data_IF_507382594798
#
_entry.id   IF_507382594798
#
_cell.length_a   1.000
_cell.length_b   1.000
_cell.length_c   1.000
_cell.angle_alpha   90.00
_cell.angle_beta   90.00
_cell.angle_gamma   90.00
#
_symmetry.space_group_name_H-M   'P 1'
#
loop_
_entity.id
_entity.type
_entity.pdbx_description
1 polymer ?
#
# COMPACT_ATOMS: atom_id res chain seq x y z
N UNK A 1 23.12 -11.03 -20.18
CA UNK A 1 23.16 -12.27 -18.89
C UNK A 1 22.66 -11.49 -17.58
N UNK A 2 21.63 -12.14 -16.97
CA UNK A 2 20.71 -11.48 -15.95
C UNK A 2 21.68 -11.11 -14.60
N UNK A 3 21.38 -9.71 -14.99
CA UNK A 3 21.71 -8.05 -13.34
C UNK A 3 20.66 -9.06 -12.64
N UNK A 4 21.35 -10.03 -11.67
CA UNK A 4 19.96 -10.13 -10.33
C UNK A 4 19.44 -8.88 -9.93
N UNK A 5 18.39 -8.73 -9.57
CA UNK A 5 17.62 -7.90 -8.63
C UNK A 5 18.76 -8.27 -7.52
N UNK A 6 18.67 -6.71 -6.95
CA UNK A 6 19.49 -6.54 -6.05
C UNK A 6 20.14 -7.64 -4.60
N UNK A 7 19.65 -8.27 -4.69
CA UNK A 7 19.65 -9.80 -2.98
C UNK A 7 21.48 -9.79 -2.59
N UNK A 8 22.19 -9.35 -3.49
CA UNK A 8 23.13 -9.38 -2.54
C UNK A 8 23.46 -7.85 -2.42
N UNK A 9 22.85 -7.33 -0.97
CA UNK A 9 23.61 -8.32 0.24
C UNK A 9 22.80 -8.04 1.31
N UNK A 10 22.19 -9.04 1.74
CA UNK A 10 21.16 -9.24 2.99
C UNK A 10 22.36 -10.17 3.83
N UNK A 11 22.06 -9.16 4.89
CA UNK A 11 23.05 -10.00 6.30
C UNK A 11 22.38 -11.17 6.89
N UNK A 12 23.90 -11.96 7.65
CA UNK A 12 23.00 -13.17 7.80
C UNK A 12 21.93 -13.34 8.35
N UNK A 13 21.75 -12.75 9.55
CA UNK A 13 20.53 -12.13 10.32
C UNK A 13 18.79 -11.53 9.68
N UNK A 14 19.25 -11.22 8.46
CA UNK A 14 18.20 -10.83 7.51
C UNK A 14 17.98 -12.10 6.67
N UNK A 15 18.61 -12.96 6.52
CA UNK A 15 18.41 -14.06 5.68
C UNK A 15 17.43 -15.18 6.81
N UNK A 16 17.84 -15.10 8.10
CA UNK A 16 17.52 -15.77 9.26
C UNK A 16 16.24 -15.55 9.36
N UNK A 17 16.09 -13.99 9.42
CA UNK A 17 14.98 -13.64 9.76
C UNK A 17 13.70 -13.70 8.18
N UNK A 18 14.08 -13.90 7.51
CA UNK A 18 13.16 -14.26 6.15
C UNK A 18 13.19 -15.66 6.51
N UNK A 19 14.01 -16.48 6.54
CA UNK A 19 13.20 -18.01 6.72
C UNK A 19 12.43 -18.28 7.70
N UNK A 20 12.72 -17.92 9.13
CA UNK A 20 11.79 -17.93 10.06
C UNK A 20 10.39 -17.39 9.43
N UNK A 21 10.12 -16.30 9.07
CA UNK A 21 9.00 -15.82 8.26
C UNK A 21 8.43 -16.55 7.38
N UNK A 22 9.13 -17.05 5.90
CA UNK A 22 8.51 -18.19 4.78
C UNK A 22 7.83 -19.39 5.97
N UNK A 23 8.73 -19.65 6.90
CA UNK A 23 8.25 -21.25 7.96
C UNK A 23 7.06 -20.85 8.63
N UNK A 24 6.80 -19.47 9.17
CA UNK A 24 5.80 -19.41 9.86
C UNK A 24 4.58 -19.19 8.81
N UNK A 25 4.72 -18.95 7.57
CA UNK A 25 3.95 -18.46 6.96
C UNK A 25 3.43 -19.88 6.31
N UNK A 26 4.43 -21.23 5.79
CA UNK A 26 3.84 -22.53 5.50
C UNK A 26 3.13 -23.30 6.51
N UNK A 27 3.17 -22.99 7.55
CA UNK A 27 2.53 -23.72 8.67
C UNK A 27 1.44 -22.97 9.95
N UNK A 28 1.25 -21.52 9.11
CA UNK A 28 -0.20 -21.13 9.24
C UNK A 28 -1.42 -22.29 9.15
N UNK A 29 -2.39 -22.05 10.13
CA UNK A 29 -3.36 -22.45 10.06
C UNK A 29 -4.82 -21.19 9.83
N UNK A 30 -4.64 -19.94 10.26
CA UNK A 30 -5.45 -19.51 10.19
C UNK A 30 -5.30 -18.21 8.57
N UNK A 31 -5.82 -17.22 8.02
CA UNK A 31 -5.77 -16.63 7.07
C UNK A 31 -5.30 -15.12 7.89
N UNK A 32 -5.29 -14.61 8.94
CA UNK A 32 -5.00 -13.88 9.58
C UNK A 32 -3.39 -13.65 9.89
N UNK A 33 -3.09 -14.92 10.18
CA UNK A 33 -1.90 -15.13 10.79
C UNK A 33 -1.07 -15.12 9.27
N UNK A 34 -1.18 -15.67 8.02
CA UNK A 34 -0.88 -15.25 6.71
C UNK A 34 -0.70 -13.74 5.94
N UNK A 35 -1.70 -13.37 6.33
CA UNK A 35 -1.76 -12.08 6.22
C UNK A 35 -0.38 -11.52 6.94
N UNK A 36 -0.52 -11.61 7.97
CA UNK A 36 0.39 -10.88 8.93
C UNK A 36 2.21 -10.92 8.88
N UNK A 37 2.35 -12.58 8.06
CA UNK A 37 3.24 -12.57 8.05
C UNK A 37 3.58 -12.29 6.29
N UNK A 38 2.67 -11.97 5.63
CA UNK A 38 2.84 -11.53 4.13
C UNK A 38 2.96 -9.69 4.30
N UNK A 39 2.41 -9.31 5.17
CA UNK A 39 2.68 -7.87 5.65
C UNK A 39 4.37 -7.25 5.63
N UNK A 40 4.44 -8.50 7.01
CA UNK A 40 6.29 -8.25 7.60
C UNK A 40 7.38 -8.42 6.34
N UNK A 41 7.26 -9.36 5.76
CA UNK A 41 7.80 -9.97 4.17
C UNK A 41 7.74 -8.86 3.26
N UNK A 42 6.64 -8.65 3.11
CA UNK A 42 6.47 -7.46 2.00
C UNK A 42 7.08 -6.12 2.31
N UNK A 43 7.54 -5.83 3.65
CA UNK A 43 8.26 -4.96 4.31
C UNK A 43 7.01 -3.92 3.87
N UNK A 44 6.36 -3.87 4.06
CA UNK A 44 5.10 -2.70 4.88
C UNK A 44 5.42 -1.89 5.85
N UNK A 45 6.87 -0.96 5.35
CA UNK A 45 7.29 -0.18 6.21
C UNK A 45 6.00 0.63 7.48
N UNK A 46 5.35 0.00 8.18
CA UNK A 46 4.30 0.47 9.19
C UNK A 46 5.20 0.82 10.23
N UNK A 47 5.74 2.12 10.73
CA UNK A 47 6.56 2.16 11.61
C UNK A 47 6.15 3.32 12.04
N UNK A 48 6.19 3.37 13.52
CA UNK A 48 5.61 4.70 14.32
C UNK A 48 7.38 5.25 15.20
N UNK A 49 7.89 5.96 14.71
CA UNK A 49 7.36 7.40 13.72
C UNK A 49 7.95 7.23 11.78
N UNK A 50 7.34 7.53 11.39
CA UNK A 50 7.48 7.25 10.01
C UNK A 50 7.55 8.66 9.34
N UNK A 51 8.37 9.46 8.48
CA UNK A 51 8.29 10.25 7.30
C UNK A 51 7.83 10.43 6.59
N UNK A 52 7.16 9.24 5.94
CA UNK A 52 6.66 8.75 4.58
C UNK A 52 4.75 9.22 5.37
N UNK A 53 4.12 9.95 4.95
CA UNK A 53 2.63 9.88 5.54
C UNK A 53 1.93 8.64 5.31
N UNK A 54 2.19 7.86 4.33
CA UNK A 54 1.32 7.03 3.99
C UNK A 54 2.23 5.68 4.71
N UNK A 55 2.90 5.54 5.30
CA UNK A 55 3.73 4.70 6.44
C UNK A 55 3.72 4.73 7.38
N UNK A 56 3.23 5.71 8.19
CA UNK A 56 3.27 6.48 9.35
C UNK A 56 1.77 5.78 9.66
N UNK A 57 1.71 4.92 10.70
CA UNK A 57 0.21 4.25 11.03
C UNK A 57 -0.61 5.37 11.66
N UNK A 58 0.16 6.20 12.60
CA UNK A 58 -0.77 7.76 13.36
C UNK A 58 -1.79 7.87 12.08
N UNK A 59 -0.93 9.08 10.97
CA UNK A 59 -1.72 9.50 10.10
C UNK A 59 -2.09 8.77 9.24
N UNK A 60 -1.70 7.57 8.39
CA UNK A 60 -2.52 7.10 7.14
C UNK A 60 -3.62 6.45 8.31
N UNK A 61 -4.01 6.19 9.33
CA UNK A 61 -5.03 5.81 9.96
C UNK A 61 -6.12 7.20 10.50
N UNK A 62 -5.47 8.09 9.98
CA UNK A 62 -6.49 9.70 10.55
C UNK A 62 -7.57 9.84 9.43
N UNK A 63 -8.57 10.04 9.86
CA UNK A 63 -9.20 11.04 9.20
C UNK A 63 -9.49 12.36 9.34
N UNK A 64 -8.73 12.90 7.76
CA UNK A 64 -8.58 14.28 7.63
C UNK A 64 -9.87 15.45 7.97
N UNK A 65 -11.41 14.52 7.54
CA UNK A 65 -12.77 15.20 7.54
C UNK A 65 -13.44 15.15 8.98
N UNK A 66 -12.84 14.24 9.99
CA UNK A 66 -13.36 13.95 10.53
C UNK A 66 -12.43 14.39 12.26
N UNK A 67 -12.63 15.31 12.77
CA UNK A 67 -11.91 15.84 14.03
C UNK A 67 -11.84 15.09 14.87
N UNK A 68 -13.11 14.33 15.64
CA UNK A 68 -12.52 13.18 16.34
C UNK A 68 -11.84 11.85 16.25
N UNK A 69 -11.54 11.60 14.35
CA UNK A 69 -10.59 10.64 14.32
C UNK A 69 -9.25 11.05 13.66
N UNK A 70 -9.17 12.38 13.76
CA UNK A 70 -8.01 13.28 13.58
C UNK A 70 -6.73 13.06 14.17
N UNK A 71 -5.52 12.33 13.77
CA UNK A 71 -4.62 11.82 14.97
C UNK A 71 -3.33 12.60 14.65
N UNK A 72 -2.51 13.45 15.74
CA UNK A 72 -2.06 14.18 15.55
C UNK A 72 -0.54 13.57 15.87
N UNK A 73 0.86 13.82 14.90
CA UNK A 73 2.15 13.68 14.90
C UNK A 73 2.92 15.13 15.20
N UNK A 74 4.03 13.84 16.58
CA UNK A 74 4.51 14.91 16.46
C UNK A 74 6.21 15.21 15.48
N UNK A 75 5.85 14.80 14.38
CA UNK A 75 7.06 14.90 13.29
C UNK A 75 6.45 15.18 11.74
N UNK A 76 6.73 15.17 11.32
CA UNK A 76 6.12 15.59 9.59
C UNK A 76 6.66 14.58 8.63
N UNK A 77 5.46 14.26 7.87
CA UNK A 77 5.30 13.86 6.59
C UNK A 77 6.32 14.30 5.02
N UNK A 78 7.20 14.28 5.33
CA UNK A 78 8.31 15.22 4.17
C UNK A 78 9.11 14.30 3.18
N UNK A 79 8.76 12.84 3.30
CA UNK A 79 9.40 12.28 2.67
C UNK A 79 8.34 10.89 1.75
N UNK A 80 8.69 10.82 0.96
CA UNK A 80 8.06 9.87 -0.76
C UNK A 80 8.31 8.76 -0.76
N UNK A 81 7.91 7.55 -0.95
CA UNK A 81 8.08 6.47 -0.67
C UNK A 81 7.61 6.41 -2.29
N UNK A 82 8.71 5.61 -3.37
CA UNK A 82 8.96 5.15 -4.82
C UNK A 82 7.56 4.64 -4.88
N UNK A 83 6.78 3.09 -3.99
CA UNK A 83 6.20 2.35 -4.39
C UNK A 83 4.69 2.94 -4.25
N UNK A 84 4.62 3.59 -3.15
CA UNK A 84 3.33 4.55 -2.41
C UNK A 84 2.82 5.53 -3.99
N UNK A 85 4.32 6.21 -4.44
CA UNK A 85 4.16 7.08 -5.61
C UNK A 85 3.73 6.24 -6.71
N UNK A 86 4.34 5.61 -7.09
CA UNK A 86 4.53 4.86 -8.10
C UNK A 86 2.46 4.14 -8.00
N UNK A 87 1.96 3.73 -7.31
CA UNK A 87 0.60 3.63 -7.31
C UNK A 87 -0.37 4.92 -7.57
N UNK A 88 0.13 5.82 -6.33
CA UNK A 88 -0.90 6.91 -6.75
C UNK A 88 -0.79 7.21 -8.78
N UNK A 89 0.52 7.39 -9.00
CA UNK A 89 0.51 7.82 -10.36
C UNK A 89 -0.26 6.89 -11.14
N UNK A 90 0.00 5.61 -11.13
CA UNK A 90 -0.22 4.73 -11.80
C UNK A 90 -2.06 4.96 -12.19
N UNK A 91 -2.65 5.16 -10.73
CA UNK A 91 -3.90 5.22 -10.45
C UNK A 91 -4.37 6.66 -11.47
N UNK A 92 -3.74 7.63 -11.15
CA UNK A 92 -3.97 9.05 -11.62
C UNK A 92 -3.75 9.27 -13.64
N UNK A 93 -2.79 8.02 -13.78
CA UNK A 93 -2.82 7.63 -15.25
C UNK A 93 -3.98 7.26 -15.74
N UNK A 94 -4.55 6.02 -15.08
CA UNK A 94 -5.32 5.56 -15.53
C UNK A 94 -7.03 6.28 -15.42
N UNK A 95 -7.45 7.22 -14.44
CA UNK A 95 -8.22 8.03 -14.18
C UNK A 95 -8.22 9.03 -15.42
N UNK A 96 -6.84 9.55 -15.94
CA UNK A 96 -6.55 10.92 -17.29
C UNK A 96 -7.40 10.12 -18.04
N UNK A 97 -6.47 8.78 -18.41
CA UNK A 97 -6.72 8.20 -19.75
C UNK A 97 -8.41 7.53 -19.45
N UNK A 98 -9.21 7.37 -18.24
CA UNK A 98 -10.72 6.93 -18.73
C UNK A 98 -11.86 8.42 -19.18
N UNK A 99 -10.98 9.89 -18.48
CA UNK A 99 -11.19 10.76 -19.02
C UNK A 99 -11.29 11.23 -20.49
N UNK A 100 -9.96 11.29 -20.59
CA UNK A 100 -9.60 11.21 -22.11
C UNK A 100 -10.33 10.23 -23.29
N UNK A 101 -10.55 9.33 -22.87
CA UNK A 101 -11.16 7.86 -23.53
C UNK A 101 -12.65 8.29 -23.91
N UNK A 102 -13.00 7.90 -25.44
CA UNK A 102 -14.13 8.29 -25.99
C UNK A 102 -15.22 7.13 -26.14
N UNK A 103 -15.96 6.62 -25.46
CA UNK A 103 -17.71 6.10 -24.86
C UNK A 103 -18.54 6.16 -26.48
N UNK A 104 -19.12 4.66 -26.30
CA UNK A 104 -20.05 5.04 -27.37
C UNK A 104 -21.31 5.59 -26.80
N UNK A 105 -21.08 5.67 -25.48
CA UNK A 105 -22.38 5.88 -24.93
C UNK A 105 -21.71 6.94 -23.49
N UNK A 106 -22.91 8.00 -22.88
CA UNK A 106 -22.36 8.59 -21.85
C UNK A 106 -23.00 7.39 -20.61
N UNK A 107 -23.52 6.77 -20.49
CA UNK A 107 -23.70 5.77 -19.74
C UNK A 107 -22.51 4.65 -19.45
N UNK A 108 -22.08 4.43 -20.87
CA UNK A 108 -20.97 3.78 -20.74
C UNK A 108 -19.33 3.76 -20.04
N UNK A 109 -19.35 5.41 -20.24
CA UNK A 109 -18.39 6.06 -19.93
C UNK A 109 -18.48 6.76 -17.99
N UNK A 110 -19.79 6.45 -17.62
CA UNK A 110 -20.61 6.67 -16.21
C UNK A 110 -20.20 5.20 -15.84
N UNK A 111 -20.38 4.39 -16.25
CA UNK A 111 -19.84 2.95 -15.35
C UNK A 111 -18.16 2.36 -15.54
N UNK A 112 -17.68 2.81 -16.45
CA UNK A 112 -16.27 2.69 -16.39
C UNK A 112 -15.48 3.65 -15.29
N UNK A 113 -15.91 4.59 -15.38
CA UNK A 113 -15.66 5.87 -14.10
C UNK A 113 -16.14 5.10 -12.60
N UNK A 114 -17.43 4.73 -12.48
CA UNK A 114 -18.40 4.28 -11.32
C UNK A 114 -17.19 2.85 -10.89
N UNK A 115 -16.69 1.94 -12.29
CA UNK A 115 -16.02 0.70 -11.64
C UNK A 115 -14.55 1.24 -11.52
N UNK A 116 -13.61 1.91 -11.88
CA UNK A 116 -12.48 2.58 -11.35
C UNK A 116 -12.33 3.30 -9.96
N UNK A 117 -13.00 3.91 -9.87
CA UNK A 117 -13.46 5.09 -8.41
C UNK A 117 -13.86 3.66 -7.73
N UNK A 118 -14.16 2.52 -7.76
CA UNK A 118 -14.99 2.12 -6.70
C UNK A 118 -13.82 0.96 -6.56
N UNK A 119 -12.93 0.70 -7.49
CA UNK A 119 -11.69 0.10 -7.40
C UNK A 119 -10.41 0.32 -6.53
N UNK A 120 -10.52 2.02 -7.06
CA UNK A 120 -9.69 2.94 -6.48
C UNK A 120 -9.89 3.32 -4.79
N UNK A 121 -10.93 3.14 -4.31
CA UNK A 121 -11.45 3.26 -3.09
C UNK A 121 -11.34 2.03 -2.51
N UNK A 122 -11.21 0.37 -2.98
CA UNK A 122 -10.87 -0.34 -2.23
C UNK A 122 -9.70 -0.71 -2.73
N UNK A 123 -8.94 -0.05 -3.20
CA UNK A 123 -7.05 -0.36 -3.44
C UNK A 123 -6.89 0.46 -1.73
N UNK A 124 -7.14 1.70 -1.97
CA UNK A 124 -6.80 2.85 -0.89
C UNK A 124 -7.57 2.11 0.00
N UNK A 125 -8.60 1.59 0.31
CA UNK A 125 -9.24 0.92 2.03
C UNK A 125 -8.00 0.16 2.19
N UNK A 126 -7.61 -0.96 1.27
CA UNK A 126 -6.76 -2.10 1.22
C UNK A 126 -5.65 -1.41 1.69
N UNK A 127 -5.17 -0.49 1.51
CA UNK A 127 -3.29 -0.52 2.18
C UNK A 127 -3.79 0.40 3.71
N UNK A 128 -4.94 0.98 3.62
CA UNK A 128 -5.10 1.48 4.91
C UNK A 128 -5.20 0.34 5.62
N UNK A 129 -5.93 -0.64 5.41
CA UNK A 129 -6.36 -1.99 6.44
C UNK A 129 -5.64 -2.59 6.45
N UNK A 130 -3.96 -2.74 5.58
CA UNK A 130 -2.99 -3.30 6.21
C UNK A 130 -2.16 -2.65 7.51
N UNK A 131 -2.67 -1.16 7.84
CA UNK A 131 -2.15 -0.43 8.32
C UNK A 131 -2.64 -0.70 9.75
N UNK A 132 -4.16 -1.42 9.89
CA UNK A 132 -4.79 -1.67 10.98
C UNK A 132 -4.52 -3.03 11.55
#
# INVERSE_FOLDING_TARGET
>A
MNKALGVSELSHSEHLYLEALAEVYQNATSWDTHRQVLSIMAGVHVTSPSNVADHCVLFALSDSSDADYQQQCSHQHIDLCDRCQSLQETLAKIERVLGETTFPTQDAKDEALFIFQTAQLAIMSWKCHILR
#
